data_IF_567396208676
#
_entry.id   IF_567396208676
#
_cell.length_a   1.000
_cell.length_b   1.000
_cell.length_c   1.000
_cell.angle_alpha   90.00
_cell.angle_beta   90.00
_cell.angle_gamma   90.00
#
_symmetry.space_group_name_H-M   'P 1'
#
loop_
_entity.id
_entity.type
_entity.pdbx_description
1 polymer ?
#
# COMPACT_ATOMS: atom_id res chain seq x y z
N UNK A 1 -2.59 -13.03 -9.48
CA UNK A 1 -1.95 -12.89 -8.60
C UNK A 1 -0.62 -13.17 -7.97
N UNK A 2 0.14 -11.82 -7.51
CA UNK A 2 1.58 -11.90 -7.63
C UNK A 2 1.78 -11.91 -6.24
N UNK A 3 2.90 -12.31 -5.72
CA UNK A 3 3.40 -12.29 -4.32
C UNK A 3 4.42 -10.92 -4.02
N UNK A 4 4.24 -10.18 -3.50
CA UNK A 4 4.81 -9.12 -3.08
C UNK A 4 5.72 -8.73 -1.78
N UNK A 5 6.96 -8.04 -1.62
CA UNK A 5 7.24 -7.47 -0.75
C UNK A 5 6.86 -5.55 -0.87
N UNK A 6 6.31 -5.83 0.44
CA UNK A 6 5.77 -3.95 -0.12
C UNK A 6 6.23 -3.34 1.32
N UNK A 7 6.48 -1.72 1.22
CA UNK A 7 6.37 -0.92 2.08
C UNK A 7 5.46 0.47 1.85
N UNK A 8 4.62 0.65 2.85
CA UNK A 8 3.59 1.40 2.44
C UNK A 8 3.81 3.05 3.99
N UNK A 9 3.73 3.93 3.35
CA UNK A 9 3.60 5.21 4.43
C UNK A 9 2.73 6.33 4.27
N UNK A 10 2.21 6.54 5.15
CA UNK A 10 1.30 7.88 4.78
C UNK A 10 2.09 8.98 4.88
N UNK A 11 1.82 9.75 3.19
CA UNK A 11 2.73 10.97 2.62
C UNK A 11 2.61 12.15 3.86
N UNK A 12 1.07 12.72 4.47
CA UNK A 12 0.41 13.95 5.07
C UNK A 12 0.34 13.24 6.38
N UNK A 13 0.85 13.63 7.66
CA UNK A 13 1.08 14.20 9.12
C UNK A 13 1.90 13.29 9.71
N UNK A 14 2.31 13.89 11.24
CA UNK A 14 3.42 13.50 11.75
C UNK A 14 3.60 12.09 12.74
N UNK A 15 3.26 11.23 12.08
CA UNK A 15 3.22 9.56 11.54
C UNK A 15 4.27 8.89 11.55
N UNK A 16 5.57 8.47 11.69
CA UNK A 16 6.05 7.28 11.37
C UNK A 16 5.60 6.10 11.35
N UNK A 17 4.19 6.02 11.43
CA UNK A 17 3.87 4.69 10.74
C UNK A 17 3.76 4.70 9.62
N UNK A 18 5.07 4.17 9.19
CA UNK A 18 4.95 2.22 8.13
C UNK A 18 4.59 1.21 8.33
N UNK A 19 3.93 0.52 7.41
CA UNK A 19 3.20 -0.78 7.23
C UNK A 19 4.55 -1.71 6.06
N UNK A 20 5.12 -2.47 6.73
CA UNK A 20 6.06 -3.56 5.50
C UNK A 20 5.25 -4.60 5.95
N UNK A 21 5.68 -5.76 4.55
CA UNK A 21 5.42 -7.15 4.85
C UNK A 21 4.90 -7.74 3.94
N UNK A 22 4.75 -8.97 3.70
CA UNK A 22 4.34 -9.97 2.63
C UNK A 22 3.37 -9.45 2.21
N UNK A 23 2.24 -9.16 0.98
CA UNK A 23 1.11 -9.02 -0.19
C UNK A 23 1.33 -9.30 -0.73
N UNK A 24 0.05 -9.45 -1.30
CA UNK A 24 -0.36 -9.57 -3.13
C UNK A 24 -1.11 -8.90 -3.89
N UNK A 25 -0.66 -8.90 -5.13
CA UNK A 25 -1.07 -8.31 -6.14
C UNK A 25 -2.29 -8.81 -6.93
N UNK A 26 -3.39 -8.40 -7.16
CA UNK A 26 -4.04 -9.06 -8.15
C UNK A 26 -3.94 -8.72 -9.53
N UNK A 27 -4.89 -9.02 -10.28
CA UNK A 27 -5.09 -8.95 -11.48
C UNK A 27 -5.46 -7.14 -11.71
N UNK A 28 -6.03 -7.02 -11.07
CA UNK A 28 -6.86 -5.18 -11.56
C UNK A 28 -5.58 -4.51 -10.58
N UNK A 29 -4.31 -4.92 -10.21
CA UNK A 29 -3.56 -3.83 -9.93
C UNK A 29 -3.87 -3.48 -8.15
N UNK A 30 -4.49 -3.91 -7.37
CA UNK A 30 -4.88 -4.16 -6.19
C UNK A 30 -4.10 -4.58 -5.23
N UNK A 31 -3.56 -3.82 -4.11
CA UNK A 31 -2.27 -4.36 -3.15
C UNK A 31 -3.23 -4.82 -1.96
N UNK A 32 -2.89 -6.37 -1.71
CA UNK A 32 -3.19 -6.78 -0.37
C UNK A 32 -2.85 -6.91 0.70
N UNK A 33 -2.26 -6.02 1.54
CA UNK A 33 -1.66 -6.11 2.92
C UNK A 33 -2.21 -7.19 3.76
N UNK A 34 -1.47 -8.34 4.17
CA UNK A 34 -1.57 -8.64 5.19
C UNK A 34 -1.21 -7.99 6.99
N UNK A 35 -2.48 -7.59 7.77
CA UNK A 35 -1.86 -6.60 8.50
C UNK A 35 -1.87 -7.26 10.18
N UNK A 36 -1.71 -7.08 11.02
CA UNK A 36 -1.81 -7.29 12.60
C UNK A 36 -2.34 -5.61 13.30
N UNK A 37 -3.60 -5.78 13.77
CA UNK A 37 -3.86 -4.33 14.24
C UNK A 37 -2.86 -4.26 15.77
N UNK A 38 -2.96 -3.08 16.46
CA UNK A 38 -2.41 -2.84 17.98
C UNK A 38 -3.13 -4.36 18.49
N UNK A 39 -3.69 -4.91 18.93
CA UNK A 39 -4.55 -5.46 19.63
C UNK A 39 -4.45 -7.14 19.19
N UNK A 40 -3.75 -7.24 17.46
CA UNK A 40 -2.98 -8.68 17.61
C UNK A 40 -4.22 -8.92 16.65
N UNK A 41 -5.07 -8.66 16.38
CA UNK A 41 -6.40 -8.72 15.37
C UNK A 41 -5.81 -8.48 14.31
N UNK A 42 -5.87 -9.83 13.50
CA UNK A 42 -5.22 -9.83 11.79
C UNK A 42 -6.48 -9.06 10.99
N UNK A 43 -5.84 -8.42 9.76
CA UNK A 43 -7.14 -7.65 8.94
C UNK A 43 -6.51 -7.39 7.42
N UNK A 44 -6.89 -7.76 6.71
CA UNK A 44 -6.29 -7.54 5.30
C UNK A 44 -6.41 -6.04 4.86
N UNK A 45 -5.86 -5.06 4.54
CA UNK A 45 -5.92 -3.65 3.61
C UNK A 45 -5.92 -4.12 1.97
N UNK A 46 -6.66 -3.17 1.31
CA UNK A 46 -6.58 -2.87 0.18
C UNK A 46 -5.98 -1.25 -0.21
N UNK A 47 -5.16 -1.63 -1.19
CA UNK A 47 -4.46 -0.36 -1.65
C UNK A 47 -4.87 -0.54 -3.13
N UNK A 48 -6.09 0.32 -3.90
CA UNK A 48 -6.52 0.06 -5.15
C UNK A 48 -5.22 1.01 -6.31
N UNK A 49 -5.31 0.84 -7.41
CA UNK A 49 -4.42 1.46 -8.24
C UNK A 49 -2.93 1.39 -8.10
N UNK A 50 -2.27 0.32 -7.35
CA UNK A 50 -1.14 0.39 -7.30
C UNK A 50 0.00 -0.06 -8.16
N UNK A 51 -0.55 -0.96 -9.05
CA UNK A 51 -0.04 -1.43 -10.22
C UNK A 51 0.13 -0.12 -11.38
N UNK A 52 -1.08 0.58 -11.82
CA UNK A 52 -1.49 1.87 -12.22
C UNK A 52 -0.37 2.88 -11.92
N UNK A 53 -0.06 3.28 -10.72
CA UNK A 53 0.33 4.60 -9.96
C UNK A 53 1.96 4.19 -9.53
N UNK A 54 1.94 3.19 -9.92
CA UNK A 54 3.36 2.73 -9.13
C UNK A 54 4.55 2.14 -10.34
N UNK A 55 5.80 3.08 -10.68
CA UNK A 55 6.31 2.30 -11.66
C UNK A 55 7.84 2.21 -11.21
N UNK A 56 8.50 1.10 -12.34
CA UNK A 56 9.14 0.80 -12.39
C UNK A 56 10.84 1.76 -11.53
N UNK A 57 11.56 1.24 -10.95
CA UNK A 57 12.61 1.92 -9.94
C UNK A 57 13.92 1.83 -10.77
N UNK A 58 14.41 2.88 -11.61
CA UNK A 58 15.39 2.67 -12.44
C UNK A 58 16.46 2.24 -11.77
N UNK A 59 17.50 1.24 -12.16
CA UNK A 59 18.32 0.22 -11.56
C UNK A 59 17.99 -0.80 -10.72
N UNK A 60 16.91 -0.92 -10.73
CA UNK A 60 16.24 -1.68 -9.52
C UNK A 60 15.31 -2.83 -10.17
N UNK A 61 15.90 -4.39 -10.09
CA UNK A 61 14.70 -4.94 -10.91
C UNK A 61 13.59 -5.66 -10.23
N UNK A 62 12.75 -5.32 -11.03
CA UNK A 62 11.11 -5.94 -10.18
C UNK A 62 10.89 -5.08 -9.20
N UNK A 63 11.63 -4.07 -8.78
CA UNK A 63 11.15 -2.48 -7.85
C UNK A 63 10.49 -1.82 -8.39
N UNK A 64 9.64 -1.31 -7.80
CA UNK A 64 8.25 0.04 -8.21
C UNK A 64 7.78 1.13 -6.85
N UNK A 65 7.61 1.83 -7.29
CA UNK A 65 7.26 2.93 -6.41
C UNK A 65 6.24 4.30 -6.79
N UNK A 66 5.36 4.34 -6.12
CA UNK A 66 4.24 5.47 -6.71
C UNK A 66 3.69 6.40 -5.26
N UNK A 67 2.69 6.59 -5.60
CA UNK A 67 1.76 7.13 -4.87
C UNK A 67 0.21 6.80 -5.11
N UNK A 68 -0.91 6.04 -4.13
CA UNK A 68 -1.80 6.07 -4.48
C UNK A 68 -2.97 7.06 -2.97
N UNK A 69 -4.00 7.25 -3.45
CA UNK A 69 -4.95 7.85 -2.71
C UNK A 69 -6.17 7.27 -2.06
N UNK A 70 -5.97 7.15 -1.07
CA UNK A 70 -7.56 6.67 -0.40
C UNK A 70 -8.46 7.23 0.15
N UNK A 71 -9.61 7.54 0.11
CA UNK A 71 -10.62 7.79 0.76
C UNK A 71 -10.83 6.87 1.72
N UNK A 72 -11.41 7.72 3.02
CA UNK A 72 -12.19 6.84 4.18
C UNK A 72 -12.94 7.75 4.55
N UNK A 73 -14.34 6.99 4.12
CA UNK A 73 -15.38 7.88 5.66
C UNK A 73 -15.36 8.02 7.04
N UNK A 74 -15.37 9.18 7.68
CA UNK A 74 -14.94 8.94 8.97
C UNK A 74 -16.54 10.23 9.11
N UNK A 75 -17.33 9.95 10.01
CA UNK A 75 -18.44 10.88 10.84
C UNK A 75 -19.03 10.89 9.49
N UNK A 76 -19.14 10.88 8.36
CA UNK A 76 -20.18 10.94 7.48
C UNK A 76 -19.22 12.04 6.21
N UNK A 77 -18.11 12.00 6.68
CA UNK A 77 -17.29 13.04 5.47
C UNK A 77 -16.00 11.98 4.50
N UNK A 78 -15.37 12.28 3.80
CA UNK A 78 -14.77 11.52 2.83
C UNK A 78 -13.05 12.27 3.16
N UNK A 79 -12.50 11.76 3.52
CA UNK A 79 -10.67 12.08 4.23
C UNK A 79 -9.85 11.52 3.18
N UNK A 80 -9.58 12.42 2.36
CA UNK A 80 -8.54 11.95 1.43
C UNK A 80 -7.41 11.44 2.05
N UNK A 81 -6.35 10.42 1.86
CA UNK A 81 -5.18 10.47 2.21
C UNK A 81 -4.85 9.63 0.84
N UNK A 82 -3.45 10.18 1.04
CA UNK A 82 -2.32 9.48 0.48
C UNK A 82 -0.87 8.99 1.06
N UNK A 83 -0.75 7.73 -0.27
CA UNK A 83 0.16 7.13 0.87
C UNK A 83 1.62 7.08 -0.17
N UNK A 84 2.41 6.90 -0.21
CA UNK A 84 3.73 6.74 -0.79
C UNK A 84 3.87 5.01 -0.70
N UNK A 85 3.86 4.34 -1.82
CA UNK A 85 4.00 2.72 -1.85
C UNK A 85 5.21 2.36 -2.59
N UNK A 86 6.04 1.75 -2.01
CA UNK A 86 6.64 0.54 -2.94
C UNK A 86 7.10 -0.78 -2.53
N UNK A 87 6.67 -1.70 -3.56
CA UNK A 87 7.15 -2.94 -3.93
C UNK A 87 8.08 -3.48 -4.79
N UNK A 88 8.36 -4.99 -4.20
CA UNK A 88 9.31 -5.54 -5.32
C UNK A 88 8.21 -6.81 -5.04
N UNK A 89 8.11 -7.57 -6.58
CA UNK A 89 7.73 -8.86 -6.98
C UNK A 89 8.93 -10.05 -6.30
N UNK A 90 8.35 -10.67 -5.88
CA UNK A 90 9.11 -11.83 -5.87
C UNK A 90 8.89 -13.18 -6.95
#
# INVERSE_FOLDING_TARGET
>A
MKKVVYSIRKVKGNFDEKISGLGFLNDEGTLFCKCVSKNGKRYTSAFDDVEKNCHPILGKENEFKGYVTMYYEYEGRDIEVEYSVWYKAV
#
